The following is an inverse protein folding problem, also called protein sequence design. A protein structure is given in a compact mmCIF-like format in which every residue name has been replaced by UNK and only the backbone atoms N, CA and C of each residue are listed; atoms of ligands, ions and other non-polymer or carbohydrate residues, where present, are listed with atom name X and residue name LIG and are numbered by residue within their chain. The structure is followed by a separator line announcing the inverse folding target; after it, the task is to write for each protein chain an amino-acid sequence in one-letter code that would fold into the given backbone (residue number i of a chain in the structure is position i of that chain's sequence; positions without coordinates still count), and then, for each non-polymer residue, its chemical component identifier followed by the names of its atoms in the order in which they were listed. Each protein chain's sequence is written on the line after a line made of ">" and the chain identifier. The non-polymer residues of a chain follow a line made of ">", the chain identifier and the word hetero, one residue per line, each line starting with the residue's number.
data_IF_806263740700
#
_entry.id   IF_806263740700
#
_cell.length_a   1.000
_cell.length_b   1.000
_cell.length_c   1.000
_cell.angle_alpha   90.00
_cell.angle_beta   90.00
_cell.angle_gamma   90.00
#
_symmetry.space_group_name_H-M   'P 1'
#
loop_
_entity.id
_entity.type
_entity.pdbx_description
1 polymer ?
#
# COMPACT_ATOMS: atom_id res chain seq x y z
N UNK A 1 -52.58 17.88 -10.70
CA UNK A 1 -52.08 16.90 -9.15
C UNK A 1 -50.75 16.71 -9.65
N UNK A 2 -49.82 17.06 -8.57
CA UNK A 2 -48.23 16.57 -8.99
C UNK A 2 -48.20 15.31 -7.80
N UNK A 3 -48.18 14.05 -8.43
CA UNK A 3 -48.09 13.24 -7.34
C UNK A 3 -46.78 12.71 -7.11
N UNK A 4 -46.28 13.61 -5.67
CA UNK A 4 -44.90 13.28 -5.01
C UNK A 4 -44.94 11.85 -4.68
N UNK A 5 -43.96 10.94 -5.59
CA UNK A 5 -43.40 9.93 -5.29
C UNK A 5 -42.68 9.90 -3.86
N UNK A 6 -42.97 9.27 -2.62
CA UNK A 6 -41.92 8.95 -1.74
C UNK A 6 -41.26 8.14 -1.92
N UNK A 7 -39.96 8.27 -2.36
CA UNK A 7 -38.58 7.37 -2.51
C UNK A 7 -38.60 6.80 -0.73
N UNK A 8 -38.91 5.25 -0.98
CA UNK A 8 -38.60 4.71 0.21
C UNK A 8 -36.99 4.20 0.71
N UNK A 9 -36.34 3.77 -0.31
CA UNK A 9 -34.90 3.91 -0.36
C UNK A 9 -34.21 4.41 -0.93
N UNK A 10 -32.83 5.23 -0.48
CA UNK A 10 -31.69 5.60 -1.01
C UNK A 10 -31.07 4.14 -2.17
N UNK A 11 -30.88 4.65 -3.57
CA UNK A 11 -30.64 4.10 -4.43
C UNK A 11 -28.73 3.50 -4.02
N UNK A 12 -28.75 1.57 -4.57
CA UNK A 12 -27.63 1.27 -4.22
C UNK A 12 -26.07 1.89 -4.68
N UNK A 13 -25.42 3.10 -3.81
CA UNK A 13 -24.05 3.49 -4.57
C UNK A 13 -22.76 2.54 -5.18
N UNK A 14 -23.57 1.74 -5.47
CA UNK A 14 -22.44 0.93 -5.55
C UNK A 14 -21.77 1.11 -6.60
N UNK A 15 -21.91 1.52 -7.69
CA UNK A 15 -20.96 2.40 -8.58
C UNK A 15 -19.52 3.34 -8.25
N UNK A 16 -20.01 3.66 -7.05
CA UNK A 16 -18.27 4.36 -6.61
C UNK A 16 -17.38 3.64 -5.81
N UNK A 17 -17.37 2.43 -5.94
CA UNK A 17 -16.58 1.43 -4.89
C UNK A 17 -16.11 0.18 -6.17
N UNK A 18 -16.15 0.64 -7.47
CA UNK A 18 -15.78 -0.55 -8.46
C UNK A 18 -14.41 -1.20 -8.41
N UNK A 19 -13.86 -2.09 -8.16
CA UNK A 19 -12.00 -2.66 -8.32
C UNK A 19 -12.17 -2.63 -10.04
N UNK A 20 -10.69 -2.22 -10.57
CA UNK A 20 -10.81 -2.90 -11.83
C UNK A 20 -11.18 -4.42 -12.13
N UNK A 21 -11.60 -5.15 -12.52
CA UNK A 21 -11.81 -6.18 -13.20
C UNK A 21 -11.23 -6.49 -14.38
N UNK A 22 -10.93 -5.73 -15.84
CA UNK A 22 -10.51 -6.10 -16.47
C UNK A 22 -10.17 -5.04 -17.90
N UNK A 23 -9.17 -4.76 -18.41
CA UNK A 23 -8.21 -3.95 -19.15
C UNK A 23 -7.86 -4.31 -20.40
N UNK A 24 -8.08 -4.04 -21.22
CA UNK A 24 -8.50 -4.33 -23.12
C UNK A 24 -7.63 -3.55 -23.77
N UNK A 25 -6.19 -4.09 -24.30
CA UNK A 25 -5.41 -3.35 -24.73
C UNK A 25 -5.12 -3.09 -26.56
N UNK A 26 -5.41 -2.37 -27.26
CA UNK A 26 -5.26 -2.73 -29.18
C UNK A 26 -4.36 -1.64 -29.39
N UNK A 27 -4.40 -2.37 -30.43
CA UNK A 27 -3.47 -1.58 -31.74
C UNK A 27 -3.80 -1.64 -32.84
N UNK A 28 -3.52 -0.04 -33.13
CA UNK A 28 -4.53 0.19 -34.41
C UNK A 28 -3.33 -0.28 -35.72
N UNK A 29 -3.70 -1.08 -36.77
CA UNK A 29 -3.52 -1.28 -37.88
C UNK A 29 -3.25 -0.25 -38.82
N UNK A 30 -2.84 -0.67 -39.91
CA UNK A 30 -2.20 0.42 -40.77
C UNK A 30 -3.54 1.00 -41.63
N UNK A 31 -4.44 0.31 -41.57
CA UNK A 31 -6.26 0.18 -42.22
C UNK A 31 -6.75 0.80 -41.62
N UNK A 32 -6.30 1.25 -40.33
CA UNK A 32 -7.09 1.92 -38.96
C UNK A 32 -7.86 1.12 -38.49
N UNK A 33 -8.00 -0.29 -38.51
CA UNK A 33 -8.81 -1.34 -37.60
C UNK A 33 -7.89 -1.30 -36.18
N UNK A 34 -8.54 -1.93 -35.26
CA UNK A 34 -8.08 -1.97 -33.84
C UNK A 34 -7.90 -3.65 -33.78
N UNK A 35 -6.83 -4.17 -33.13
CA UNK A 35 -6.48 -5.79 -33.16
C UNK A 35 -6.24 -6.03 -31.49
N UNK A 36 -6.80 -6.75 -30.61
CA UNK A 36 -6.74 -6.71 -29.37
C UNK A 36 -5.31 -7.28 -29.40
N UNK A 37 -4.36 -6.44 -28.57
CA UNK A 37 -2.76 -7.33 -28.27
C UNK A 37 -2.83 -7.58 -26.76
N UNK A 38 -3.69 -7.23 -25.55
CA UNK A 38 -3.38 -7.81 -24.51
C UNK A 38 -4.83 -7.42 -23.89
N UNK A 39 -5.16 -8.98 -23.18
CA UNK A 39 -5.86 -8.47 -21.86
C UNK A 39 -5.81 -8.98 -20.94
N UNK A 40 -6.06 -7.97 -19.67
CA UNK A 40 -5.91 -8.53 -18.23
C UNK A 40 -6.94 -8.27 -17.65
N UNK A 41 -7.18 -9.74 -16.57
CA UNK A 41 -8.40 -9.83 -15.68
C UNK A 41 -7.76 -10.08 -14.58
N UNK A 42 -8.49 -9.32 -13.80
CA UNK A 42 -8.40 -9.08 -12.28
C UNK A 42 -9.61 -9.63 -11.61
N UNK A 43 -9.16 -10.79 -10.16
CA UNK A 43 -10.13 -11.26 -9.83
C UNK A 43 -9.65 -10.98 -7.94
N UNK A 44 -10.54 -10.00 -6.94
CA UNK A 44 -10.79 -9.81 -5.71
C UNK A 44 -11.66 -10.49 -4.98
N UNK A 45 -10.63 -10.67 -3.84
CA UNK A 45 -11.10 -11.51 -2.85
C UNK A 45 -11.59 -10.19 -1.64
N UNK A 46 -12.44 -10.40 -0.93
CA UNK A 46 -13.01 -9.82 -0.19
C UNK A 46 -12.75 -10.22 1.56
N UNK A 47 -12.38 -9.28 2.64
CA UNK A 47 -12.16 -9.84 3.93
C UNK A 47 -13.05 -8.83 4.85
N UNK A 48 -14.01 -9.18 5.61
CA UNK A 48 -14.11 -7.96 6.98
C UNK A 48 -15.57 -7.45 6.04
N UNK A 49 -15.83 -7.59 5.07
CA UNK A 49 -16.91 -7.16 4.66
C UNK A 49 -18.40 -6.70 5.92
N UNK A 50 -18.03 -5.24 6.32
CA UNK A 50 -19.30 -4.83 7.41
C UNK A 50 -20.48 -3.61 6.46
N UNK A 51 -21.55 -4.15 6.15
CA UNK A 51 -22.74 -3.60 5.94
C UNK A 51 -23.54 -3.06 6.95
N UNK A 52 -23.30 -2.04 7.58
CA UNK A 52 -24.28 -0.87 7.89
C UNK A 52 -25.56 -0.70 7.62
N UNK A 53 -26.42 -1.28 6.75
CA UNK A 53 -27.01 -0.54 5.88
C UNK A 53 -28.27 1.15 6.71
N UNK A 54 -27.86 1.48 7.74
CA UNK A 54 -28.82 2.31 8.43
C UNK A 54 -27.83 3.01 9.40
N UNK A 55 -26.54 2.83 9.08
CA UNK A 55 -25.84 3.64 9.72
C UNK A 55 -25.92 5.31 10.45
N UNK A 56 -26.38 5.70 9.36
CA UNK A 56 -26.51 7.05 9.32
C UNK A 56 -27.98 8.11 8.90
N UNK A 57 -28.47 8.82 9.54
CA UNK A 57 -29.65 8.90 9.23
C UNK A 57 -29.47 10.97 8.71
N UNK A 58 -29.62 11.29 7.75
CA UNK A 58 -30.00 12.49 7.02
C UNK A 58 -31.27 13.07 7.49
N UNK A 59 -31.82 14.18 7.85
CA UNK A 59 -33.15 14.62 8.42
C UNK A 59 -32.82 15.65 7.68
N UNK A 60 -33.56 16.48 6.62
CA UNK A 60 -33.73 17.61 6.27
C UNK A 60 -35.27 18.38 6.36
N UNK A 61 -35.50 19.26 6.88
CA UNK A 61 -36.68 19.90 6.63
C UNK A 61 -36.93 20.23 5.19
N UNK A 62 -38.00 19.98 4.86
CA UNK A 62 -38.67 20.35 3.74
C UNK A 62 -40.03 20.66 3.74
N UNK A 63 -40.83 21.34 4.03
CA UNK A 63 -41.57 22.57 4.19
C UNK A 63 -42.63 22.35 5.53
N UNK A 64 -42.84 23.69 5.76
CA UNK A 64 -43.69 24.21 6.91
C UNK A 64 -45.50 23.80 6.44
N UNK A 65 -46.00 23.06 6.72
CA UNK A 65 -47.56 23.01 6.93
C UNK A 65 -48.24 23.73 8.00
N UNK A 66 -49.34 24.34 7.55
CA UNK A 66 -50.21 24.87 8.83
C UNK A 66 -51.02 23.87 8.79
N UNK A 67 -51.26 23.12 10.19
CA UNK A 67 -52.45 22.08 10.39
C UNK A 67 -53.22 22.99 11.98
N UNK A 68 -54.68 22.92 11.20
CA UNK A 68 -55.31 23.56 12.09
C UNK A 68 -55.57 22.10 13.17
N UNK A 69 -55.54 22.63 14.57
CA UNK A 69 -56.21 22.21 15.49
C UNK A 69 -57.55 22.05 15.73
N UNK A 70 -57.85 20.49 15.63
CA UNK A 70 -58.98 20.03 15.48
C UNK A 70 -60.42 20.94 15.85
N UNK A 71 -60.70 21.40 14.83
CA UNK A 71 -62.02 22.60 14.60
C UNK A 71 -61.97 23.86 14.62
N UNK A 72 -60.73 24.46 14.31
CA UNK A 72 -60.23 25.83 15.19
C UNK A 72 -60.34 26.77 13.96
N UNK A 73 -61.50 27.92 14.37
CA UNK A 73 -61.70 29.08 13.31
C UNK A 73 -60.72 30.33 13.67
N UNK A 74 -59.61 30.62 14.43
CA UNK A 74 -59.06 31.57 14.80
C UNK A 74 -57.60 31.24 14.34
N UNK A 75 -56.64 32.16 14.03
CA UNK A 75 -55.57 32.21 13.70
C UNK A 75 -54.67 31.42 14.42
N UNK A 76 -55.02 31.79 15.91
CA UNK A 76 -54.70 31.35 16.82
C UNK A 76 -54.85 29.55 17.11
N UNK A 77 -55.41 28.80 15.86
CA UNK A 77 -55.98 27.34 16.14
C UNK A 77 -55.31 26.96 15.52
N UNK A 78 -54.03 27.77 14.67
CA UNK A 78 -53.27 26.56 13.77
C UNK A 78 -51.90 26.40 14.22
N UNK A 79 -51.38 25.44 14.43
CA UNK A 79 -49.77 24.73 14.53
C UNK A 79 -49.15 24.88 13.15
N UNK A 80 -47.72 25.54 13.45
CA UNK A 80 -46.79 25.13 12.00
C UNK A 80 -45.96 23.76 12.24
N UNK A 81 -46.62 22.87 11.60
CA UNK A 81 -45.42 21.49 11.49
C UNK A 81 -44.67 21.40 10.18
N UNK A 82 -43.61 21.28 10.80
CA UNK A 82 -42.54 20.92 9.62
C UNK A 82 -42.20 19.86 9.34
N UNK A 83 -42.36 19.37 7.61
CA UNK A 83 -42.29 17.76 7.15
C UNK A 83 -40.85 17.45 7.14
N UNK A 84 -40.50 16.41 7.51
CA UNK A 84 -38.91 16.49 7.00
C UNK A 84 -38.53 15.29 6.62
N UNK A 85 -38.42 15.49 5.47
CA UNK A 85 -37.10 14.47 4.70
C UNK A 85 -36.20 12.97 5.19
N UNK A 86 -36.36 12.26 5.89
CA UNK A 86 -35.37 11.26 6.45
C UNK A 86 -34.85 10.14 5.30
N UNK A 87 -33.48 10.03 5.04
CA UNK A 87 -32.64 9.08 4.16
C UNK A 87 -31.70 8.54 5.28
N UNK A 88 -31.62 7.15 5.07
CA UNK A 88 -30.71 6.40 5.74
C UNK A 88 -29.75 6.20 4.75
N UNK A 89 -28.51 6.35 5.29
CA UNK A 89 -26.85 6.32 4.48
C UNK A 89 -26.48 5.28 5.41
N UNK A 90 -25.67 3.77 4.46
CA UNK A 90 -25.03 2.91 4.53
C UNK A 90 -23.95 2.91 5.05
N UNK A 91 -23.06 2.63 6.23
CA UNK A 91 -21.65 2.38 6.10
C UNK A 91 -21.38 0.83 5.79
N UNK A 92 -20.30 1.39 4.62
CA UNK A 92 -19.79 0.24 4.02
C UNK A 92 -17.94 -0.06 4.09
N UNK A 93 -17.63 -0.69 5.37
CA UNK A 93 -16.37 -1.20 5.26
C UNK A 93 -16.14 -2.53 4.53
N UNK A 94 -15.18 -2.41 3.28
CA UNK A 94 -14.61 -3.48 2.75
C UNK A 94 -13.72 -3.51 2.32
N UNK A 95 -12.42 -4.36 2.59
CA UNK A 95 -11.09 -4.15 2.39
C UNK A 95 -10.94 -5.43 0.94
N UNK A 96 -11.11 -5.18 -0.20
CA UNK A 96 -10.84 -5.85 -1.31
C UNK A 96 -9.32 -5.83 -1.46
N UNK A 97 -8.77 -7.05 -2.13
CA UNK A 97 -7.12 -6.92 -2.60
C UNK A 97 -7.33 -7.97 -3.92
N UNK A 98 -6.29 -7.91 -5.04
CA UNK A 98 -6.13 -8.55 -5.91
C UNK A 98 -5.48 -10.10 -5.61
N UNK A 99 -6.35 -10.88 -5.39
CA UNK A 99 -6.24 -11.86 -5.69
C UNK A 99 -5.24 -12.99 -6.62
N UNK A 100 -5.82 -12.80 -7.82
CA UNK A 100 -5.43 -13.47 -8.78
C UNK A 100 -5.58 -12.06 -10.39
N UNK A 101 -4.31 -12.18 -10.95
CA UNK A 101 -4.49 -11.60 -12.34
C UNK A 101 -3.83 -11.96 -13.28
N UNK A 102 -4.62 -12.22 -14.51
CA UNK A 102 -4.44 -13.03 -15.52
C UNK A 102 -3.79 -12.34 -16.70
N UNK A 103 -2.69 -11.95 -17.29
CA UNK A 103 -2.22 -11.44 -18.77
C UNK A 103 -2.39 -12.16 -19.86
N UNK A 104 -3.10 -12.02 -20.51
CA UNK A 104 -3.33 -12.41 -21.93
C UNK A 104 -2.61 -12.02 -23.21
N UNK A 105 -1.41 -12.42 -23.51
CA UNK A 105 -1.23 -11.12 -24.69
C UNK A 105 -1.04 -12.25 -26.04
N UNK A 106 -1.45 -11.37 -27.36
CA UNK A 106 -1.80 -12.35 -28.45
C UNK A 106 -0.16 -11.86 -29.30
N UNK A 107 0.03 -13.00 -29.62
CA UNK A 107 1.45 -12.35 -30.45
C UNK A 107 1.54 -13.55 -31.89
N UNK A 108 1.18 -13.70 -33.11
CA UNK A 108 1.23 -14.20 -34.15
C UNK A 108 0.06 -14.86 -34.07
N UNK A 109 -0.95 -14.94 -33.60
CA UNK A 109 -1.82 -16.16 -33.41
C UNK A 109 -1.91 -17.10 -32.54
N UNK A 110 -1.08 -17.12 -31.81
CA UNK A 110 -0.15 -17.34 -30.28
C UNK A 110 -0.83 -16.48 -28.87
N UNK A 111 -1.53 -17.36 -27.96
CA UNK A 111 -1.52 -16.61 -27.06
C UNK A 111 -0.32 -16.82 -25.68
N UNK A 112 0.12 -15.76 -25.34
CA UNK A 112 0.81 -16.19 -23.89
C UNK A 112 0.07 -15.79 -22.90
N UNK A 113 0.57 -16.37 -21.71
CA UNK A 113 -0.68 -16.58 -20.40
C UNK A 113 0.55 -16.06 -19.54
N UNK A 114 0.31 -15.07 -18.64
CA UNK A 114 1.23 -14.91 -17.29
C UNK A 114 0.05 -14.98 -16.44
N UNK A 115 0.14 -15.04 -15.53
CA UNK A 115 -0.60 -15.60 -14.17
C UNK A 115 -0.12 -14.78 -12.73
N UNK A 116 -0.65 -14.16 -12.01
CA UNK A 116 0.17 -12.91 -11.13
C UNK A 116 -1.47 -13.87 -10.03
N UNK A 117 -0.64 -14.76 -8.99
CA UNK A 117 -1.56 -15.25 -7.80
C UNK A 117 -1.35 -14.42 -6.52
N UNK A 118 -2.15 -13.75 -5.78
CA UNK A 118 -1.17 -12.88 -4.50
C UNK A 118 -1.78 -13.79 -3.54
N UNK A 119 -1.12 -13.94 -2.26
CA UNK A 119 -1.23 -14.62 -1.08
C UNK A 119 -1.88 -13.45 0.36
N UNK A 120 -2.04 -13.26 1.19
CA UNK A 120 -2.53 -12.48 1.88
C UNK A 120 -2.36 -13.14 3.92
N UNK A 121 -1.76 -13.72 3.83
CA UNK A 121 -1.52 -14.51 5.26
C UNK A 121 -1.36 -13.68 6.60
N UNK A 122 -0.85 -12.59 6.57
CA UNK A 122 -0.96 -11.39 7.52
C UNK A 122 -2.01 -11.27 8.24
N UNK A 123 -2.41 -10.96 9.71
CA UNK A 123 -3.76 -10.81 10.36
C UNK A 123 -3.76 -9.06 9.94
N UNK A 124 -2.80 -8.15 9.78
CA UNK A 124 -3.40 -6.49 9.04
C UNK A 124 -3.77 -6.79 7.45
N UNK A 125 -3.81 -8.03 6.74
CA UNK A 125 -3.97 -8.13 5.32
C UNK A 125 -3.16 -7.67 4.31
N UNK A 126 -1.53 -7.49 4.53
CA UNK A 126 -0.76 -7.09 3.86
C UNK A 126 -0.26 -8.51 2.94
N UNK A 127 0.72 -8.31 1.70
CA UNK A 127 0.64 -8.78 0.82
C UNK A 127 1.76 -10.10 1.45
N UNK A 128 1.56 -11.02 1.78
CA UNK A 128 2.53 -12.48 1.86
C UNK A 128 3.66 -12.45 1.26
N UNK A 129 2.83 -12.97 0.15
CA UNK A 129 3.33 -13.50 -1.72
C UNK A 129 2.87 -13.13 -2.68
N UNK A 130 3.78 -13.07 -3.11
CA UNK A 130 3.13 -12.81 -5.40
C UNK A 130 3.88 -13.71 -5.46
N UNK A 131 3.22 -14.35 -6.48
CA UNK A 131 3.95 -15.67 -7.15
C UNK A 131 3.46 -15.27 -8.73
N UNK A 132 4.16 -15.29 -9.51
CA UNK A 132 4.49 -15.10 -11.35
C UNK A 132 4.94 -16.22 -12.14
N UNK A 133 3.80 -16.99 -12.77
CA UNK A 133 3.58 -18.05 -13.46
C UNK A 133 3.84 -17.86 -14.82
N UNK A 134 5.15 -17.74 -15.94
CA UNK A 134 5.27 -17.17 -17.05
C UNK A 134 4.76 -18.34 -17.99
N UNK A 135 4.46 -17.92 -19.30
CA UNK A 135 4.23 -19.00 -20.52
C UNK A 135 4.81 -20.06 -20.90
N UNK A 136 5.82 -20.08 -20.60
CA UNK A 136 6.47 -21.01 -20.20
C UNK A 136 6.85 -22.21 -18.88
N UNK A 137 6.07 -21.87 -18.33
CA UNK A 137 5.93 -22.91 -17.32
C UNK A 137 6.75 -22.90 -15.83
N UNK A 138 7.79 -21.38 -16.04
CA UNK A 138 8.43 -21.22 -15.27
C UNK A 138 7.91 -20.18 -14.36
N UNK A 139 8.20 -20.23 -12.77
CA UNK A 139 7.42 -18.76 -11.88
C UNK A 139 8.63 -18.10 -11.44
N UNK A 140 8.23 -16.90 -11.04
CA UNK A 140 9.10 -16.30 -9.75
C UNK A 140 8.46 -16.31 -8.61
N UNK A 141 8.59 -15.53 -7.73
CA UNK A 141 7.75 -16.02 -5.95
C UNK A 141 8.64 -14.58 -5.39
N UNK A 142 7.80 -13.45 -5.08
CA UNK A 142 8.41 -12.86 -3.57
C UNK A 142 7.63 -12.76 -2.61
N UNK A 143 8.14 -12.83 -1.83
CA UNK A 143 7.70 -13.40 -0.12
C UNK A 143 7.93 -12.03 0.71
N UNK A 144 7.21 -11.61 1.61
CA UNK A 144 7.44 -10.42 2.05
C UNK A 144 6.90 -10.76 3.79
N UNK A 145 7.68 -10.80 4.88
CA UNK A 145 7.69 -10.85 6.52
C UNK A 145 8.18 -9.23 6.55
N UNK A 146 7.11 -8.59 7.51
CA UNK A 146 6.75 -7.95 8.26
C UNK A 146 7.04 -7.56 9.52
N UNK A 147 6.58 -6.37 10.48
CA UNK A 147 7.00 -6.35 11.89
C UNK A 147 6.58 -7.35 12.83
N UNK A 148 5.54 -8.09 12.34
CA UNK A 148 4.65 -9.43 12.77
C UNK A 148 5.41 -10.29 12.98
N UNK A 149 5.53 -10.54 11.82
CA UNK A 149 6.36 -11.84 11.08
C UNK A 149 7.79 -11.88 11.68
N UNK A 150 8.52 -10.75 11.90
CA UNK A 150 9.81 -10.85 12.84
C UNK A 150 9.63 -10.11 14.25
N UNK A 151 8.57 -10.44 14.54
CA UNK A 151 8.51 -10.10 16.12
C UNK A 151 9.18 -8.74 16.55
N UNK A 152 9.02 -7.38 15.66
CA UNK A 152 9.09 -5.86 16.02
C UNK A 152 8.03 -5.59 16.83
N UNK A 153 8.15 -5.92 17.91
CA UNK A 153 7.25 -5.08 18.98
C UNK A 153 7.01 -3.43 18.77
N UNK A 154 8.40 -2.80 18.76
CA UNK A 154 8.24 -1.39 18.50
C UNK A 154 7.70 -0.92 17.93
N UNK A 155 7.53 -1.42 16.97
CA UNK A 155 6.89 -1.28 15.43
C UNK A 155 5.98 -1.27 15.15
N UNK A 156 5.59 -2.49 15.74
CA UNK A 156 4.13 -2.91 15.72
C UNK A 156 3.08 -1.99 16.97
N UNK A 157 3.93 -1.40 17.91
CA UNK A 157 3.15 -0.81 18.70
C UNK A 157 3.27 0.60 18.46
N UNK A 158 3.99 1.16 17.63
CA UNK A 158 4.03 2.56 16.64
C UNK A 158 2.94 2.14 15.56
N UNK A 159 2.12 1.29 15.34
CA UNK A 159 1.33 0.90 13.77
C UNK A 159 1.94 0.65 12.98
N UNK A 160 3.07 0.86 12.95
CA UNK A 160 4.72 0.92 11.89
C UNK A 160 4.08 -0.58 10.96
N UNK A 161 3.08 -1.38 10.40
CA UNK A 161 2.97 -2.85 9.98
C UNK A 161 3.06 -3.32 8.78
N UNK A 162 3.03 -1.87 7.78
CA UNK A 162 3.08 -2.03 6.59
C UNK A 162 4.14 -1.88 5.56
N UNK A 163 5.17 -1.69 6.51
CA UNK A 163 6.68 -1.78 5.96
C UNK A 163 6.94 -3.45 6.17
N UNK A 164 7.53 -3.95 4.63
CA UNK A 164 8.12 -5.01 4.40
C UNK A 164 9.74 -5.01 5.11
N UNK A 165 9.83 -5.60 6.16
CA UNK A 165 11.24 -6.00 7.11
C UNK A 165 12.14 -7.07 5.98
N UNK A 166 11.54 -7.91 5.66
CA UNK A 166 12.23 -9.32 4.98
C UNK A 166 11.51 -9.09 3.43
N UNK A 167 12.61 -9.83 2.53
CA UNK A 167 11.74 -9.97 1.27
C UNK A 167 12.71 -10.88 0.77
N UNK A 168 11.78 -12.00 0.16
CA UNK A 168 12.55 -13.00 -0.47
C UNK A 168 12.31 -13.18 -1.85
N UNK A 169 13.15 -13.13 -2.48
CA UNK A 169 12.66 -13.54 -4.31
C UNK A 169 13.22 -14.70 -4.98
N UNK A 170 12.90 -16.28 -5.41
CA UNK A 170 13.10 -16.99 -6.12
C UNK A 170 12.51 -17.15 -7.04
N UNK A 171 13.10 -18.20 -8.14
CA UNK A 171 12.75 -18.96 -9.35
C UNK A 171 12.65 -19.96 -9.60
N UNK A 172 11.60 -20.49 -9.94
CA UNK A 172 11.20 -21.84 -10.20
C UNK A 172 11.26 -22.39 -11.63
N UNK A 173 12.07 -23.36 -12.48
CA UNK A 173 12.07 -23.66 -13.87
C UNK A 173 12.13 -25.22 -13.57
N UNK A 174 10.77 -26.00 -13.79
CA UNK A 174 9.90 -27.25 -13.60
C UNK A 174 9.97 -27.41 -12.70
N UNK A 175 10.49 -28.63 -11.61
CA UNK A 175 10.96 -28.64 -10.01
C UNK A 175 11.57 -28.13 -9.54
N UNK A 176 12.60 -27.07 -10.10
CA UNK A 176 13.99 -27.13 -9.46
C UNK A 176 13.26 -24.97 -8.90
N UNK A 177 13.74 -25.30 -7.76
CA UNK A 177 13.41 -23.40 -7.41
C UNK A 177 14.81 -23.06 -6.60
N UNK A 178 14.97 -21.70 -6.89
CA UNK A 178 16.40 -21.14 -6.48
C UNK A 178 16.02 -20.17 -5.69
N UNK A 179 16.60 -19.61 -4.49
CA UNK A 179 16.39 -18.06 -3.87
C UNK A 179 16.95 -17.14 -5.10
N UNK A 180 16.95 -15.98 -5.69
CA UNK A 180 18.06 -15.10 -6.33
C UNK A 180 17.87 -13.75 -5.64
N UNK A 181 17.64 -13.65 -4.68
CA UNK A 181 17.86 -12.36 -3.61
C UNK A 181 16.77 -12.95 -2.06
N UNK A 182 17.65 -12.27 -1.16
CA UNK A 182 17.13 -12.20 0.11
C UNK A 182 17.76 -10.68 0.70
N UNK A 183 16.86 -9.57 1.28
CA UNK A 183 17.09 -9.29 2.14
C UNK A 183 16.21 -8.62 2.63
N UNK A 184 17.12 -8.46 4.13
CA UNK A 184 16.66 -7.88 5.40
C UNK A 184 16.73 -6.34 5.73
N UNK A 185 15.75 -5.30 6.24
CA UNK A 185 15.71 -4.48 6.75
C UNK A 185 16.07 -4.40 8.17
N UNK A 186 16.96 -3.60 8.82
CA UNK A 186 16.99 -3.95 10.62
C UNK A 186 16.35 -2.64 11.30
N UNK A 187 15.46 -2.95 11.93
CA UNK A 187 15.25 -1.75 13.10
C UNK A 187 15.72 -1.80 14.16
N UNK A 188 15.32 -0.33 15.09
CA UNK A 188 15.39 -0.76 16.58
C UNK A 188 14.22 -1.92 17.25
N UNK A 189 14.88 -2.88 18.12
CA UNK A 189 13.89 -4.06 18.74
C UNK A 189 12.75 -3.33 19.73
N UNK A 190 13.98 -2.06 20.14
CA UNK A 190 12.59 -1.22 21.50
C UNK A 190 13.28 0.04 21.45
N UNK A 191 12.67 1.12 22.72
CA UNK A 191 12.62 2.49 22.36
C UNK A 191 14.05 2.80 22.72
N UNK A 192 14.50 2.05 23.71
CA UNK A 192 16.25 2.30 24.15
C UNK A 192 17.36 2.26 23.07
N UNK A 193 16.99 0.70 22.23
CA UNK A 193 17.89 0.97 20.94
C UNK A 193 17.57 2.05 20.16
N UNK A 194 16.14 2.92 19.46
CA UNK A 194 15.82 3.81 18.91
C UNK A 194 16.62 4.69 20.01
N UNK A 195 16.68 5.15 20.70
CA UNK A 195 17.12 6.70 21.96
C UNK A 195 18.74 6.74 21.14
N UNK A 196 19.59 5.61 20.93
CA UNK A 196 21.04 5.32 20.80
C UNK A 196 21.44 5.28 19.24
N UNK A 197 20.48 4.45 18.11
CA UNK A 197 21.01 4.60 17.41
C UNK A 197 20.12 5.41 15.98
N UNK A 198 19.20 5.56 16.69
CA UNK A 198 18.02 6.51 15.61
C UNK A 198 17.21 7.77 16.28
N UNK A 199 18.29 8.07 16.90
CA UNK A 199 17.69 9.45 17.43
C UNK A 199 16.70 9.64 17.99
N UNK A 200 15.89 8.50 18.78
CA UNK A 200 14.80 7.96 19.24
C UNK A 200 13.17 7.72 18.33
N UNK A 201 13.56 7.66 17.29
CA UNK A 201 12.71 7.05 16.20
C UNK A 201 13.27 6.11 15.65
N UNK A 202 12.00 5.57 15.48
CA UNK A 202 11.79 4.26 14.56
C UNK A 202 12.46 4.42 13.23
N UNK A 203 13.60 4.22 12.95
CA UNK A 203 14.39 4.33 11.96
C UNK A 203 15.11 3.03 11.65
N UNK A 204 15.54 2.83 10.03
CA UNK A 204 16.15 1.94 9.79
C UNK A 204 18.00 1.84 10.55
N UNK A 205 18.39 0.44 10.92
CA UNK A 205 19.64 1.29 10.99
C UNK A 205 20.62 0.21 10.24
N UNK A 206 20.07 -0.57 9.88
CA UNK A 206 21.38 -1.12 8.63
C UNK A 206 20.52 -2.07 7.49
N UNK A 207 20.53 -2.46 6.66
CA UNK A 207 20.19 -3.25 5.42
C UNK A 207 21.19 -4.34 5.47
N UNK A 208 20.49 -5.82 5.23
CA UNK A 208 21.60 -7.41 5.09
C UNK A 208 20.90 -7.74 3.51
N UNK A 209 21.67 -8.44 2.84
CA UNK A 209 21.38 -9.05 1.91
C UNK A 209 21.78 -10.76 2.33
N UNK A 210 21.82 -11.52 1.87
CA UNK A 210 22.02 -13.24 2.10
C UNK A 210 22.43 -13.76 0.79
N UNK A 211 23.43 -14.56 1.45
CA UNK A 211 24.55 -14.86 0.52
C UNK A 211 23.12 -16.14 -0.59
N UNK A 212 23.04 -16.43 -2.05
CA UNK A 212 22.49 -17.14 -2.71
C UNK A 212 23.12 -18.99 -2.31
N UNK A 213 24.33 -18.87 -2.10
CA UNK A 213 25.31 -19.89 -1.68
C UNK A 213 24.57 -20.68 -0.36
N UNK A 214 24.52 -19.83 0.92
CA UNK A 214 24.58 -19.81 2.27
C UNK A 214 23.49 -18.45 2.92
N UNK A 215 22.25 -19.65 2.81
CA UNK A 215 20.80 -18.32 3.03
C UNK A 215 21.23 -18.07 5.06
N UNK A 216 22.05 -18.76 5.73
CA UNK A 216 22.47 -18.00 6.77
C UNK A 216 23.44 -17.75 7.09
N UNK A 217 23.92 -17.00 6.04
CA UNK A 217 24.94 -16.44 6.36
C UNK A 217 24.25 -14.88 5.06
N UNK A 218 24.62 -13.85 6.47
CA UNK A 218 24.02 -12.15 6.10
C UNK A 218 25.43 -11.62 5.85
N UNK A 219 25.43 -10.03 4.66
CA UNK A 219 26.14 -9.27 4.76
C UNK A 219 25.32 -8.33 5.05
N UNK A 220 26.21 -6.99 5.58
CA UNK A 220 25.68 -5.93 5.96
C UNK A 220 26.10 -5.38 4.70
N UNK A 221 24.76 -4.62 3.43
CA UNK A 221 25.15 -4.07 2.87
C UNK A 221 25.21 -2.34 3.30
N UNK A 222 24.62 -1.85 4.23
CA UNK A 222 24.51 -0.13 4.50
C UNK A 222 24.53 -0.45 5.50
N UNK A 223 24.95 0.30 6.82
CA UNK A 223 24.86 0.84 8.30
C UNK A 223 24.45 2.04 8.07
N UNK A 224 23.10 2.63 8.98
CA UNK A 224 22.57 3.89 8.96
C UNK A 224 23.59 4.29 10.17
N UNK A 225 24.27 5.20 9.96
CA UNK A 225 25.51 5.39 11.32
C UNK A 225 24.99 6.23 12.48
N UNK A 226 24.19 7.39 11.35
CA UNK A 226 23.55 8.59 12.56
C UNK A 226 22.71 9.19 11.37
N UNK A 227 21.64 9.69 12.72
CA UNK A 227 20.53 10.37 12.46
C UNK A 227 20.40 12.07 12.92
N UNK A 228 19.68 13.11 12.30
CA UNK A 228 19.72 14.06 13.29
C UNK A 228 17.98 13.51 13.85
N UNK A 229 17.66 14.95 14.73
CA UNK A 229 16.72 14.67 15.63
C UNK A 229 15.09 15.20 15.02
N UNK A 230 15.15 15.36 13.31
CA UNK A 230 14.15 15.17 12.97
C UNK A 230 13.83 13.63 11.36
N UNK A 231 14.68 12.90 11.78
CA UNK A 231 15.10 11.88 11.34
C UNK A 231 15.71 11.55 9.95
N UNK A 232 16.57 12.74 9.53
CA UNK A 232 17.65 12.64 8.13
C UNK A 232 18.61 11.78 8.87
N UNK A 233 19.20 11.26 7.37
CA UNK A 233 19.99 10.17 7.89
C UNK A 233 20.94 11.55 7.45
N UNK A 234 22.11 11.71 8.27
CA UNK A 234 23.43 12.43 8.38
C UNK A 234 24.71 11.33 8.14
N UNK A 235 24.82 10.13 8.27
CA UNK A 235 26.15 8.97 8.11
C UNK A 235 25.68 7.46 7.64
N UNK A 236 25.77 7.22 6.69
CA UNK A 236 26.15 5.80 6.40
C UNK A 236 26.87 5.26 5.98
N UNK A 237 27.24 3.89 6.43
CA UNK A 237 28.40 3.20 5.74
C UNK A 237 28.39 2.00 4.98
N UNK A 238 28.72 1.82 3.89
CA UNK A 238 28.47 0.43 2.68
C UNK A 238 29.59 -0.72 3.52
N UNK A 239 29.22 -1.85 2.65
CA UNK A 239 29.78 -3.16 3.07
C UNK A 239 31.39 -2.55 2.58
N UNK A 240 31.81 -2.16 1.97
CA UNK A 240 33.01 -1.78 2.04
C UNK A 240 33.64 -0.95 2.70
N UNK A 241 33.11 -0.38 3.73
CA UNK A 241 33.44 0.33 5.06
C UNK A 241 33.62 1.51 4.34
N UNK A 242 33.22 2.21 2.92
CA UNK A 242 33.31 3.35 2.36
C UNK A 242 31.88 4.42 3.31
N UNK A 243 32.11 5.34 4.21
CA UNK A 243 31.35 6.26 4.98
C UNK A 243 30.89 7.35 4.39
N UNK A 244 30.26 7.56 4.48
CA UNK A 244 29.28 8.56 3.72
C UNK A 244 28.49 9.66 4.70
N UNK A 245 28.82 11.07 4.33
CA UNK A 245 27.95 12.02 5.03
C UNK A 245 27.05 12.79 4.49
N UNK A 246 25.81 12.85 4.74
CA UNK A 246 24.98 14.22 4.08
C UNK A 246 24.84 15.27 5.04
N UNK A 247 25.09 16.10 4.14
CA UNK A 247 24.85 17.88 4.94
C UNK A 247 23.42 17.98 4.71
N UNK A 248 22.74 18.58 6.02
CA UNK A 248 21.13 19.07 4.98
C UNK A 248 21.50 20.77 5.49
N UNK A 249 20.88 20.88 4.17
CA UNK A 249 20.53 22.48 4.44
C UNK A 249 18.72 22.80 4.37
N UNK A 250 18.63 24.15 4.70
CA UNK A 250 17.19 25.35 4.75
C UNK A 250 16.15 24.37 6.20
N UNK A 251 17.13 24.32 7.22
CA UNK A 251 16.78 24.04 8.16
C UNK A 251 16.75 22.34 8.14
N UNK A 252 17.40 21.56 7.83
CA UNK A 252 17.11 20.36 7.92
C UNK A 252 16.33 19.80 6.79
N UNK A 253 16.04 20.36 5.78
CA UNK A 253 14.81 19.83 4.82
C UNK A 253 15.01 19.37 3.66
N UNK A 254 16.41 19.79 3.11
CA UNK A 254 16.95 19.42 1.88
C UNK A 254 18.53 19.12 1.98
N UNK A 255 18.95 17.84 1.46
CA UNK A 255 20.48 17.72 1.30
C UNK A 255 21.13 18.87 0.47
N UNK A 256 22.24 19.17 0.78
CA UNK A 256 22.82 20.17 -0.16
C UNK A 256 24.66 19.79 -0.21
N UNK A 257 25.18 18.76 0.87
CA UNK A 257 26.26 18.04 0.45
C UNK A 257 26.05 16.97 0.38
N UNK A 258 27.26 15.67 -0.03
CA UNK A 258 27.25 14.45 0.13
C UNK A 258 28.99 14.34 0.39
N UNK A 259 29.56 13.47 1.24
CA UNK A 259 30.79 13.95 0.87
C UNK A 259 31.38 12.26 1.48
N UNK A 260 32.00 11.27 0.97
CA UNK A 260 32.55 9.94 0.69
C UNK A 260 33.90 9.93 0.83
N UNK A 261 34.41 8.58 1.77
CA UNK A 261 35.68 8.74 1.85
C UNK A 261 36.07 7.25 1.01
N UNK A 262 36.84 8.22 -0.04
CA UNK A 262 37.49 6.98 -0.84
C UNK A 262 38.83 7.05 -0.71
N UNK A 263 38.86 5.37 -0.29
CA UNK A 263 40.30 5.01 0.17
C UNK A 263 41.74 5.47 -0.94
N UNK A 264 41.45 6.03 -1.75
CA UNK A 264 42.41 6.14 -2.91
C UNK A 264 42.88 8.03 -3.28
N UNK A 265 41.53 8.60 -2.36
CA UNK A 265 41.63 10.08 -3.20
C UNK A 265 42.22 11.19 -1.83
N UNK A 266 42.68 10.51 -0.43
CA UNK A 266 43.26 11.34 0.92
C UNK A 266 44.18 12.41 0.74
N UNK A 267 45.09 11.94 -0.32
CA UNK A 267 46.50 12.23 -0.92
C UNK A 267 46.64 13.92 -1.11
N UNK A 268 45.34 14.35 -2.05
CA UNK A 268 45.12 15.75 -2.32
C UNK A 268 44.71 16.72 -1.64
N UNK A 269 44.40 16.44 -0.20
CA UNK A 269 44.35 17.50 0.32
C UNK A 269 45.52 17.74 1.26
N UNK A 270 46.25 18.87 1.28
CA UNK A 270 48.17 19.01 2.14
C UNK A 270 47.48 19.15 3.45
N UNK A 271 46.84 18.37 4.43
CA UNK A 271 47.42 18.82 5.73
C UNK A 271 47.64 18.06 6.88
N UNK A 272 49.00 17.95 6.71
CA UNK A 272 50.37 17.17 7.60
C UNK A 272 49.85 17.98 8.88
N UNK A 273 50.18 17.30 10.07
CA UNK A 273 51.19 17.44 10.68
C UNK A 273 52.16 16.79 10.70
#
# INVERSE_FOLDING_TARGET
>A
MATIEHRTRTPYMGWKLGNLKKTLSYKQNDNGSYALIQKDTIIYDRKNLVLNENFGVRIEPRNRVLLSTFGGQSPDDYVYKTDYKYEYYPLFSDFSFESKKQITESLNDKKLITSIDNTYSNPNYQLSNRKTTFPDSSSGEVSYAYASEKGNQLMISKNLVEIPLETVSSKTVGTTSKILTKSEVIYPLNQSEANTKTSGLVLPISVLSYELQNISSATTELTFDKYDSKGNLQQYTTKDGISTVIIWGYNQTQPIAKICTSSNQLRHFGLNP
#
